data_IF_108997013520
#
_entry.id   IF_108997013520
#
_cell.length_a   1.000
_cell.length_b   1.000
_cell.length_c   1.000
_cell.angle_alpha   90.00
_cell.angle_beta   90.00
_cell.angle_gamma   90.00
#
_symmetry.space_group_name_H-M   'P 1'
#
loop_
_entity.id
_entity.type
_entity.pdbx_description
1 polymer ?
#
# COMPACT_ATOMS: atom_id res chain seq x y z
N UNK A 1 -4.12 17.15 9.07
CA UNK A 1 -3.60 16.20 8.43
C UNK A 1 -2.64 16.96 7.03
N UNK A 2 -1.23 16.55 7.79
CA UNK A 2 -0.44 17.09 6.57
C UNK A 2 0.41 16.07 5.39
N UNK A 3 0.84 16.48 4.11
CA UNK A 3 0.68 15.52 3.71
C UNK A 3 2.21 14.20 3.86
N UNK A 4 3.00 14.75 5.13
CA UNK A 4 3.86 14.20 5.58
C UNK A 4 2.97 12.74 5.97
N UNK A 5 2.08 12.70 6.61
CA UNK A 5 1.48 11.41 7.80
C UNK A 5 1.03 10.40 6.47
N UNK A 6 0.76 11.05 5.03
CA UNK A 6 0.10 9.82 4.77
C UNK A 6 1.23 8.64 4.02
N UNK A 7 2.47 8.78 4.22
CA UNK A 7 3.05 7.40 4.32
C UNK A 7 2.82 6.73 5.36
N UNK A 8 2.68 6.54 6.40
CA UNK A 8 2.30 6.18 8.15
C UNK A 8 0.87 5.72 7.93
N UNK A 9 -0.42 6.56 7.32
CA UNK A 9 -1.79 5.76 6.71
C UNK A 9 -1.22 4.84 5.98
N UNK A 10 -0.91 5.07 4.64
CA UNK A 10 -0.99 3.60 3.73
C UNK A 10 0.18 2.81 4.61
N UNK A 11 1.06 2.51 5.18
CA UNK A 11 1.71 1.42 5.69
C UNK A 11 0.71 0.91 6.79
N UNK A 12 -0.30 1.56 7.12
CA UNK A 12 -1.12 1.17 8.44
C UNK A 12 -2.66 0.40 7.46
N UNK A 13 -2.77 1.01 6.49
CA UNK A 13 -3.76 0.28 5.55
C UNK A 13 -3.35 -0.45 4.86
N UNK A 14 -1.92 -1.12 4.36
CA UNK A 14 -1.76 -2.10 3.54
C UNK A 14 -1.47 -3.58 4.98
N UNK A 15 -0.85 -3.08 6.20
CA UNK A 15 -1.11 -4.09 7.10
C UNK A 15 -2.62 -4.16 7.46
N UNK A 16 -3.53 -3.00 7.47
CA UNK A 16 -4.53 -3.86 7.54
C UNK A 16 -5.35 -4.74 6.45
N UNK A 17 -4.77 -4.52 4.99
CA UNK A 17 -5.44 -5.36 4.05
C UNK A 17 -5.07 -6.80 4.40
N UNK A 18 -3.30 -6.95 4.76
CA UNK A 18 -2.59 -7.85 5.12
C UNK A 18 -3.27 -8.82 6.48
N UNK A 19 -3.70 -8.18 7.42
CA UNK A 19 -4.97 -8.66 8.15
C UNK A 19 -6.25 -9.55 7.75
N UNK A 20 -6.52 -8.57 6.93
CA UNK A 20 -8.02 -9.28 6.10
C UNK A 20 -7.66 -9.82 5.63
N UNK A 21 -6.56 -10.46 4.43
CA UNK A 21 -6.68 -11.73 4.01
C UNK A 21 -5.97 -12.67 4.40
N UNK A 22 -5.47 -13.03 5.42
CA UNK A 22 -5.10 -13.76 6.49
C UNK A 22 -5.88 -14.40 7.18
N UNK A 23 -6.85 -13.50 7.92
CA UNK A 23 -8.17 -13.98 8.49
C UNK A 23 -8.97 -14.52 7.64
N UNK A 24 -9.04 -14.16 5.95
CA UNK A 24 -9.65 -14.52 5.25
C UNK A 24 -9.46 -15.96 4.73
N UNK A 25 -8.43 -15.94 4.59
CA UNK A 25 -7.61 -17.73 4.85
C UNK A 25 -7.97 -18.64 5.65
N UNK A 26 -8.00 -17.85 6.61
CA UNK A 26 -8.28 -18.64 8.01
C UNK A 26 -9.69 -19.14 8.15
N UNK A 27 -10.33 -18.35 8.03
CA UNK A 27 -11.93 -18.38 7.28
C UNK A 27 -12.17 -19.26 6.59
N UNK A 28 -11.38 -19.39 5.28
CA UNK A 28 -11.91 -20.88 4.74
C UNK A 28 -11.43 -21.35 4.43
N UNK A 29 -10.35 -21.72 5.05
CA UNK A 29 -9.84 -23.18 5.70
C UNK A 29 -10.55 -23.75 6.65
N UNK A 30 -11.23 -22.87 7.62
CA UNK A 30 -12.41 -23.40 8.35
C UNK A 30 -13.78 -24.07 7.97
N UNK A 31 -13.75 -23.59 6.19
CA UNK A 31 -15.25 -23.70 5.50
C UNK A 31 -16.37 -22.71 5.72
N UNK A 32 -16.03 -21.71 6.73
CA UNK A 32 -16.69 -20.06 6.87
C UNK A 32 -16.78 -19.68 5.40
N UNK A 33 -17.40 -20.16 4.47
CA UNK A 33 -17.37 -18.78 3.22
C UNK A 33 -18.07 -17.28 3.54
N UNK A 34 -19.00 -17.28 4.77
CA UNK A 34 -19.56 -15.98 4.64
C UNK A 34 -18.69 -14.86 5.52
N UNK A 35 -17.89 -15.68 6.55
CA UNK A 35 -17.03 -14.83 6.79
C UNK A 35 -15.73 -13.97 5.75
N UNK A 36 -15.26 -15.96 4.97
CA UNK A 36 -14.70 -15.42 3.89
C UNK A 36 -14.52 -14.41 3.29
N UNK A 37 -15.82 -13.79 2.83
CA UNK A 37 -16.04 -13.21 1.72
C UNK A 37 -16.42 -11.63 2.47
N UNK A 38 -16.81 -11.93 3.64
CA UNK A 38 -17.00 -10.49 4.54
C UNK A 38 -15.19 -10.01 4.28
N UNK A 39 -14.32 -10.98 4.78
CA UNK A 39 -12.85 -10.39 5.24
C UNK A 39 -12.52 -9.99 3.17
N UNK A 40 -12.92 -10.80 2.56
CA UNK A 40 -12.41 -10.64 0.96
C UNK A 40 -12.84 -9.18 0.26
N UNK A 41 -14.21 -8.73 1.17
CA UNK A 41 -14.62 -7.51 0.67
C UNK A 41 -13.98 -5.79 1.42
N UNK A 42 -13.89 -6.63 3.08
CA UNK A 42 -13.20 -5.63 3.57
C UNK A 42 -11.34 -5.00 3.20
N UNK A 43 -10.69 -6.44 2.81
CA UNK A 43 -9.41 -6.16 1.68
C UNK A 43 -9.34 -5.44 0.45
N UNK A 44 -10.12 -5.92 -0.21
CA UNK A 44 -10.61 -4.70 -1.42
C UNK A 44 -10.79 -3.04 -0.95
N UNK A 45 -11.99 -2.99 0.04
CA UNK A 45 -12.45 -1.78 0.51
C UNK A 45 -11.20 -1.55 0.80
N UNK A 46 -9.91 -1.73 2.00
CA UNK A 46 -9.00 -1.17 2.45
C UNK A 46 -7.87 -0.87 1.07
N UNK A 47 -7.87 -1.73 0.25
CA UNK A 47 -6.71 -1.66 -1.04
C UNK A 47 -6.98 -0.28 -1.78
N UNK A 48 -8.74 -0.52 -2.25
CA UNK A 48 -8.65 0.71 -2.74
C UNK A 48 -8.62 2.52 -2.04
N UNK A 49 -8.87 2.11 -0.85
CA UNK A 49 -8.09 3.64 -0.06
C UNK A 49 -6.72 4.29 0.28
N UNK A 50 -5.85 2.57 0.26
CA UNK A 50 -4.50 2.43 0.50
C UNK A 50 -3.93 3.64 -1.02
N UNK A 51 -5.10 2.55 -2.36
CA UNK A 51 -4.51 3.25 -3.83
C UNK A 51 -4.80 5.08 -3.79
N UNK A 52 -5.84 4.82 -3.23
CA UNK A 52 -6.53 6.32 -3.49
C UNK A 52 -5.52 7.33 -2.74
N UNK A 53 -5.11 7.11 -1.23
CA UNK A 53 -4.20 8.12 -0.89
C UNK A 53 -2.65 8.06 -0.77
N UNK A 54 -2.08 6.78 -1.36
CA UNK A 54 -0.90 6.84 -2.51
C UNK A 54 -0.92 7.78 -3.54
N UNK A 55 -2.00 7.75 -4.43
CA UNK A 55 -2.18 8.33 -5.31
C UNK A 55 -2.17 9.92 -5.43
N UNK A 56 -3.09 10.24 -4.22
CA UNK A 56 -2.70 11.71 -3.84
C UNK A 56 -1.55 11.86 -2.75
N UNK A 57 -0.78 11.55 -2.26
CA UNK A 57 0.82 11.32 -1.87
C UNK A 57 1.44 11.78 -3.06
N UNK A 58 1.19 10.82 -4.54
CA UNK A 58 2.51 10.67 -4.69
C UNK A 58 1.92 12.14 -6.32
N UNK A 59 0.91 12.85 -6.15
CA UNK A 59 0.54 13.49 -7.04
C UNK A 59 1.02 14.80 -6.12
N UNK A 60 0.79 15.52 -4.84
CA UNK A 60 1.00 16.00 -4.10
C UNK A 60 2.62 16.10 -4.31
N UNK A 61 3.55 15.29 -4.40
CA UNK A 61 4.65 14.89 -3.49
C UNK A 61 5.46 14.50 -4.96
N UNK A 62 6.07 15.92 -5.95
CA UNK A 62 7.30 15.74 -6.38
C UNK A 62 8.41 15.24 -6.18
N UNK A 63 8.12 13.76 -6.32
CA UNK A 63 9.65 12.73 -6.20
C UNK A 63 10.36 12.92 -7.20
N UNK A 64 11.20 14.18 -7.24
CA UNK A 64 12.00 14.34 -8.20
C UNK A 64 13.12 13.94 -7.23
N UNK A 65 13.72 12.55 -7.42
CA UNK A 65 14.34 11.68 -6.73
C UNK A 65 15.59 11.71 -7.53
N UNK A 66 16.26 13.05 -7.86
CA UNK A 66 17.87 13.18 -8.75
C UNK A 66 18.46 13.08 -8.31
N UNK A 67 19.64 11.90 -8.89
CA UNK A 67 20.62 11.34 -8.40
C UNK A 67 21.28 12.75 -8.56
N UNK A 68 22.10 13.13 -7.42
CA UNK A 68 22.98 13.97 -7.46
C UNK A 68 24.39 13.87 -7.11
N UNK A 69 24.69 12.79 -6.26
CA UNK A 69 26.34 12.75 -6.22
C UNK A 69 26.28 11.00 -6.03
N UNK A 70 27.47 10.41 -6.29
CA UNK A 70 28.51 10.87 -7.77
C UNK A 70 28.25 11.07 -8.79
N UNK A 71 28.36 11.85 -9.48
CA UNK A 71 28.11 12.08 -11.36
C UNK A 71 28.75 10.40 -12.16
N UNK A 72 29.79 9.98 -11.57
CA UNK A 72 30.22 8.90 -12.48
C UNK A 72 29.65 7.75 -11.90
N UNK A 73 28.51 7.59 -11.21
CA UNK A 73 28.28 6.37 -11.06
C UNK A 73 27.15 6.30 -11.79
N UNK A 74 26.40 7.29 -12.35
CA UNK A 74 24.84 7.09 -12.77
C UNK A 74 24.78 6.64 -14.09
N UNK A 75 25.37 6.32 -15.09
CA UNK A 75 25.32 4.99 -16.30
C UNK A 75 24.99 4.28 -15.73
N UNK A 76 25.65 3.85 -14.53
CA UNK A 76 25.58 1.84 -13.65
C UNK A 76 23.93 2.01 -13.12
N UNK A 77 24.08 3.48 -12.68
CA UNK A 77 22.66 3.10 -11.79
C UNK A 77 21.18 3.79 -12.29
N UNK A 78 21.60 4.22 -13.57
CA UNK A 78 20.31 4.60 -14.19
C UNK A 78 19.50 3.69 -15.66
N UNK A 79 20.71 2.83 -15.78
CA UNK A 79 20.71 1.38 -16.80
C UNK A 79 19.58 0.51 -16.51
#
# INVERSE_FOLDING_TARGET
MTIQDLPLINASLNALATLFLTFGYFFIKKGNKSAHKKCMISAFITSAVFLTCYLIYHFNTEVVTSFENPDWFRPFYLI
#
